data_IF_291182135466
#
_entry.id   IF_291182135466
#
_cell.length_a   1.000
_cell.length_b   1.000
_cell.length_c   1.000
_cell.angle_alpha   90.00
_cell.angle_beta   90.00
_cell.angle_gamma   90.00
#
_symmetry.space_group_name_H-M   'P 1'
#
loop_
_entity.id
_entity.type
_entity.pdbx_description
1 polymer ?
#
# COMPACT_ATOMS: atom_id res chain seq x y z
N UNK A 1 -7.17 2.52 25.06
CA UNK A 1 -6.91 3.37 23.92
C UNK A 1 -6.74 3.50 22.84
N UNK A 2 -7.26 3.49 21.83
CA UNK A 2 -7.33 3.41 20.27
C UNK A 2 -5.66 3.89 19.84
N UNK A 3 -4.87 3.37 19.08
CA UNK A 3 -4.15 3.50 18.16
C UNK A 3 -4.39 3.64 16.69
N UNK A 4 -4.59 4.73 16.02
CA UNK A 4 -3.93 4.49 14.68
C UNK A 4 -3.16 3.72 13.65
N UNK A 5 -3.49 3.07 12.89
CA UNK A 5 -2.21 1.88 12.86
C UNK A 5 -2.78 1.91 10.93
N UNK A 6 -1.75 2.04 10.48
CA UNK A 6 -1.96 2.15 8.68
C UNK A 6 -0.66 0.62 8.52
N UNK A 7 -1.30 -0.33 8.33
CA UNK A 7 -0.67 -1.58 7.84
C UNK A 7 -1.13 -2.34 6.54
N UNK A 8 -0.15 -3.05 5.74
CA UNK A 8 -0.86 -3.82 4.88
C UNK A 8 0.27 -5.24 4.86
N UNK A 9 -0.25 -6.70 5.17
CA UNK A 9 0.14 -7.76 5.07
C UNK A 9 0.17 -8.40 4.27
N UNK A 10 1.22 -8.86 3.38
CA UNK A 10 0.90 -9.86 1.80
C UNK A 10 1.84 -11.29 2.01
N UNK A 11 1.37 -11.81 2.64
CA UNK A 11 1.92 -13.55 2.72
C UNK A 11 2.14 -14.60 1.71
N UNK A 12 3.82 -14.97 1.33
CA UNK A 12 3.52 -15.78 0.24
C UNK A 12 4.48 -17.14 0.74
N UNK A 13 4.36 -17.78 -0.08
CA UNK A 13 5.27 -18.93 -0.09
C UNK A 13 6.73 -18.88 0.92
N UNK A 14 7.36 -17.97 -0.43
CA UNK A 14 8.70 -17.47 0.42
C UNK A 14 8.88 -16.65 1.45
N UNK A 15 7.43 -16.28 1.97
CA UNK A 15 7.73 -15.29 3.22
C UNK A 15 6.69 -14.49 2.94
N UNK A 16 7.10 -12.94 3.83
CA UNK A 16 6.28 -11.78 3.93
C UNK A 16 7.17 -10.69 3.28
N UNK A 17 5.58 -9.53 2.72
CA UNK A 17 6.16 -8.21 3.00
C UNK A 17 5.42 -7.69 3.83
N UNK A 18 5.42 -6.57 4.69
CA UNK A 18 4.79 -5.83 5.62
C UNK A 18 5.02 -4.49 5.23
N UNK A 19 4.13 -3.68 4.76
CA UNK A 19 3.77 -2.47 4.89
C UNK A 19 3.16 -1.62 6.15
N UNK A 20 4.37 -0.55 7.38
CA UNK A 20 3.72 0.04 8.32
C UNK A 20 4.13 1.20 8.00
N UNK A 21 3.00 1.92 8.46
CA UNK A 21 3.18 3.67 8.64
C UNK A 21 2.77 3.95 7.10
N UNK A 22 2.13 5.34 7.62
CA UNK A 22 1.59 6.27 6.58
C UNK A 22 2.67 8.00 6.68
N UNK A 23 3.32 7.86 7.30
CA UNK A 23 4.18 9.13 7.73
C UNK A 23 3.47 9.96 8.84
N UNK A 24 3.71 11.41 9.20
CA UNK A 24 3.01 11.58 10.66
C UNK A 24 2.57 11.09 11.52
N UNK A 25 1.25 11.13 11.96
CA UNK A 25 0.43 10.77 12.90
C UNK A 25 0.82 9.07 12.97
N UNK A 26 0.96 8.24 12.05
CA UNK A 26 1.00 7.14 11.62
C UNK A 26 2.26 6.06 11.35
N UNK A 27 3.32 6.72 11.96
CA UNK A 27 5.19 6.68 12.28
C UNK A 27 5.40 6.45 10.76
N UNK A 28 6.65 6.57 10.73
CA UNK A 28 7.55 6.49 9.66
C UNK A 28 7.38 5.15 8.65
N UNK A 29 7.36 5.69 7.45
CA UNK A 29 6.84 4.48 6.06
C UNK A 29 7.96 3.43 6.01
N UNK A 30 7.62 2.21 6.39
CA UNK A 30 8.85 0.94 5.95
C UNK A 30 7.82 0.16 5.15
N UNK A 31 9.08 -0.58 4.64
CA UNK A 31 8.52 -1.58 3.91
C UNK A 31 9.75 -2.92 4.57
N UNK A 32 8.51 -4.19 4.85
CA UNK A 32 9.75 -5.08 5.74
C UNK A 32 9.58 -6.21 4.72
N UNK A 33 10.83 -7.21 4.68
CA UNK A 33 10.55 -8.07 3.75
C UNK A 33 10.94 -9.48 4.48
N UNK A 34 10.23 -10.16 5.06
CA UNK A 34 10.62 -11.47 5.63
C UNK A 34 10.67 -12.67 5.05
N UNK A 35 12.13 -13.21 4.77
CA UNK A 35 12.19 -14.18 4.19
C UNK A 35 12.24 -15.62 4.89
N UNK A 36 11.70 -16.15 4.21
CA UNK A 36 10.88 -18.40 4.75
C UNK A 36 12.35 -18.57 5.00
N UNK A 37 12.46 -19.26 6.49
CA UNK A 37 13.24 -20.32 6.75
C UNK A 37 13.00 -21.10 7.10
N UNK A 38 13.47 -22.76 7.51
CA UNK A 38 13.47 -23.91 7.38
C UNK A 38 13.47 -23.89 9.12
N UNK A 39 13.92 -23.51 9.74
CA UNK A 39 14.26 -23.01 11.11
C UNK A 39 13.10 -22.58 12.40
N UNK A 40 13.40 -22.93 13.67
CA UNK A 40 12.32 -22.44 14.51
C UNK A 40 12.42 -20.76 14.79
N UNK A 41 13.69 -20.13 13.93
CA UNK A 41 13.65 -19.07 14.04
C UNK A 41 13.41 -17.79 13.26
N UNK A 42 12.80 -16.48 14.23
CA UNK A 42 12.23 -15.87 13.26
C UNK A 42 13.26 -15.58 11.73
N UNK A 43 11.59 -14.96 10.97
CA UNK A 43 12.58 -15.07 9.36
C UNK A 43 13.71 -13.57 9.50
N UNK A 44 14.74 -13.71 8.70
CA UNK A 44 15.52 -12.31 8.64
C UNK A 44 14.74 -11.13 7.60
N UNK A 45 14.74 -10.45 7.91
CA UNK A 45 14.18 -9.15 7.71
C UNK A 45 15.02 -8.37 6.71
N UNK A 46 14.47 -7.71 5.90
CA UNK A 46 15.31 -6.74 5.29
C UNK A 46 14.01 -5.19 5.65
N UNK A 47 15.08 -3.89 5.93
CA UNK A 47 14.06 -3.25 6.26
C UNK A 47 14.10 -1.89 5.14
N UNK A 48 13.29 -1.39 4.65
CA UNK A 48 13.42 -0.27 3.78
C UNK A 48 12.65 1.13 4.48
N UNK A 49 13.42 2.03 4.75
CA UNK A 49 12.38 3.40 5.11
C UNK A 49 12.17 4.34 4.38
N UNK A 50 10.83 5.08 4.63
CA UNK A 50 10.57 6.13 3.68
C UNK A 50 10.90 7.38 4.39
N UNK A 51 11.36 8.13 4.54
CA UNK A 51 11.16 9.34 5.73
C UNK A 51 10.91 10.47 4.43
N UNK A 52 9.44 11.14 5.28
CA UNK A 52 8.71 12.30 4.88
C UNK A 52 9.98 13.08 4.48
N UNK A 53 10.16 13.92 3.66
CA UNK A 53 10.94 15.19 3.26
C UNK A 53 10.42 16.44 3.79
N UNK A 54 10.88 17.18 4.90
CA UNK A 54 10.41 18.87 4.89
C UNK A 54 10.25 19.29 4.16
N UNK A 55 8.94 20.01 4.12
CA UNK A 55 8.52 20.75 3.24
C UNK A 55 7.97 19.96 1.37
N UNK A 56 8.72 19.01 1.37
CA UNK A 56 7.87 17.99 0.28
C UNK A 56 6.53 17.03 0.20
N UNK A 57 5.68 18.05 -0.68
CA UNK A 57 4.39 16.86 -0.20
C UNK A 57 4.66 15.70 -1.24
N UNK A 58 3.82 14.74 -0.53
CA UNK A 58 3.83 13.23 -1.59
C UNK A 58 3.63 13.36 -3.10
N UNK A 59 4.22 12.65 -3.84
CA UNK A 59 3.91 12.69 -5.21
C UNK A 59 3.01 12.04 -5.59
N UNK A 60 2.28 11.01 -4.95
CA UNK A 60 1.23 10.00 -5.15
C UNK A 60 -0.22 10.86 -5.84
N UNK A 61 -0.92 11.71 -4.90
CA UNK A 61 -1.73 12.26 -6.24
C UNK A 61 -1.22 12.90 -7.12
N UNK A 62 -0.39 13.52 -7.17
CA UNK A 62 0.60 14.09 -8.38
C UNK A 62 0.58 13.42 -9.62
N UNK A 63 1.06 12.07 -9.29
CA UNK A 63 1.62 10.84 -10.31
C UNK A 63 0.16 10.70 -10.52
N UNK A 64 -0.69 10.04 -9.82
CA UNK A 64 -2.45 9.54 -10.40
C UNK A 64 -2.89 10.71 -11.18
N UNK A 65 -2.98 11.65 -11.13
CA UNK A 65 -3.62 13.06 -11.71
C UNK A 65 -2.45 12.96 -13.75
N UNK A 66 -1.10 12.53 -12.81
CA UNK A 66 -0.71 12.53 -14.14
C UNK A 66 -1.44 11.10 -15.25
N UNK A 67 -1.13 10.44 -14.43
CA UNK A 67 -1.70 8.94 -14.99
C UNK A 67 -3.54 9.04 -15.63
N UNK A 68 -3.86 9.97 -15.13
CA UNK A 68 -5.42 10.26 -15.27
C UNK A 68 -5.47 11.32 -16.52
N UNK A 69 -4.81 12.45 -16.71
CA UNK A 69 -4.25 13.38 -17.83
C UNK A 69 -4.37 12.30 -19.00
N UNK A 70 -3.21 11.16 -18.87
CA UNK A 70 -2.54 10.43 -20.19
C UNK A 70 -3.31 9.63 -20.62
N UNK A 71 -4.30 9.01 -19.44
CA UNK A 71 -4.85 8.09 -19.79
C UNK A 71 -6.50 8.59 -21.49
N UNK A 72 -6.84 9.96 -21.07
CA UNK A 72 -7.42 10.87 -21.63
C UNK A 72 -6.73 10.82 -22.82
N UNK A 73 -5.26 11.34 -23.28
CA UNK A 73 -4.31 12.00 -24.32
C UNK A 73 -4.44 10.72 -25.14
N UNK A 74 -4.17 9.32 -24.64
CA UNK A 74 -4.07 8.64 -25.37
C UNK A 74 -5.20 7.58 -25.68
N UNK A 75 -6.53 8.10 -25.22
CA UNK A 75 -7.16 7.18 -25.28
C UNK A 75 -7.17 5.88 -24.90
N UNK A 76 -6.85 5.79 -23.68
CA UNK A 76 -6.10 4.09 -23.12
C UNK A 76 -6.20 4.33 -21.52
N UNK A 77 -7.22 3.08 -21.23
CA UNK A 77 -7.27 2.95 -19.72
C UNK A 77 -5.80 2.86 -19.11
N UNK A 78 -5.09 4.01 -18.35
CA UNK A 78 -3.93 3.97 -17.49
C UNK A 78 -4.19 4.22 -15.86
N UNK A 79 -3.68 3.17 -15.07
CA UNK A 79 -4.19 3.25 -13.74
C UNK A 79 -5.62 2.76 -13.34
N UNK A 80 -6.18 3.20 -12.28
CA UNK A 80 -7.06 2.27 -11.71
C UNK A 80 -8.59 3.09 -12.72
N UNK A 81 -9.67 2.04 -12.77
CA UNK A 81 -10.56 2.30 -13.84
C UNK A 81 -12.12 2.80 -13.11
N UNK A 82 -13.39 2.92 -13.73
CA UNK A 82 -14.49 2.64 -13.07
C UNK A 82 -15.00 1.16 -12.17
N UNK A 83 -14.49 -0.30 -13.67
CA UNK A 83 -14.30 -1.19 -13.01
C UNK A 83 -13.87 -1.43 -11.82
N UNK A 84 -12.41 -1.03 -11.58
CA UNK A 84 -11.84 -1.26 -10.07
C UNK A 84 -12.49 -0.97 -9.27
N UNK A 85 -12.98 0.14 -9.29
CA UNK A 85 -14.00 0.56 -8.58
C UNK A 85 -15.46 0.02 -7.90
N UNK A 86 -15.83 -0.21 -9.05
CA UNK A 86 -17.28 -1.05 -8.86
C UNK A 86 -17.09 -2.22 -7.96
N UNK A 87 -15.27 -3.30 -8.84
CA UNK A 87 -14.95 -4.14 -8.27
C UNK A 87 -15.04 -4.10 -6.39
N UNK A 88 -13.94 -2.90 -6.16
CA UNK A 88 -14.07 -2.60 -4.63
C UNK A 88 -15.06 -2.33 -3.40
N UNK A 89 -16.17 -1.50 -4.06
CA UNK A 89 -17.53 -1.44 -3.40
C UNK A 89 -18.49 -2.60 -3.82
N UNK A 90 -18.02 -3.64 -4.19
CA UNK A 90 -18.78 -5.09 -4.34
C UNK A 90 -18.27 -5.48 -3.17
N UNK A 91 -16.78 -5.66 -2.65
CA UNK A 91 -16.20 -6.19 -1.77
C UNK A 91 -16.79 -5.63 -0.29
N UNK A 92 -16.64 -3.94 -0.23
CA UNK A 92 -17.28 -3.37 0.72
C UNK A 92 -18.71 -3.75 1.21
N UNK A 93 -20.19 -3.71 -0.02
CA UNK A 93 -21.25 -3.91 0.06
C UNK A 93 -21.51 -5.70 1.01
N UNK A 94 -20.71 -6.05 0.39
CA UNK A 94 -20.57 -7.75 1.30
C UNK A 94 -20.23 -7.50 2.52
N UNK A 95 -19.19 -7.35 3.04
CA UNK A 95 -18.84 -6.94 4.40
C UNK A 95 -19.91 -6.46 4.95
N UNK A 96 -20.88 -5.15 4.72
CA UNK A 96 -21.72 -4.42 5.23
C UNK A 96 -23.07 -5.13 5.23
N UNK A 97 -23.38 -6.31 4.37
CA UNK A 97 -24.42 -7.10 4.38
C UNK A 97 -24.89 -8.15 5.51
N UNK A 98 -24.66 -7.64 7.07
CA UNK A 98 -24.61 -8.40 8.08
C UNK A 98 -25.87 -7.56 9.03
#
# INVERSE_FOLDING_TARGET
HWKKTFRLEVYGREGYLLVDGLGGQYGLERLIHGRRTHGREPPPEEIWEFPSEPGKPDAALKNSWEEFVQSIKQSKDIGPSARDAVAALKVIEHGYAH
#
